data_IF_445384753369
#
_entry.id   IF_445384753369
#
_cell.length_a   1.000
_cell.length_b   1.000
_cell.length_c   1.000
_cell.angle_alpha   90.00
_cell.angle_beta   90.00
_cell.angle_gamma   90.00
#
_symmetry.space_group_name_H-M   'P 1'
#
loop_
_entity.id
_entity.type
_entity.pdbx_description
1 polymer ?
#
# COMPACT_ATOMS: atom_id res chain seq x y z
N UNK A 1 18.85 -21.61 -32.94
CA UNK A 1 17.89 -20.88 -32.74
C UNK A 1 16.99 -20.95 -31.82
N UNK A 2 16.82 -21.94 -31.70
CA UNK A 2 15.63 -22.16 -30.27
C UNK A 2 16.66 -21.73 -28.87
N UNK A 3 17.56 -21.84 -28.67
CA UNK A 3 18.93 -21.89 -27.49
C UNK A 3 18.33 -20.32 -27.15
N UNK A 4 18.66 -19.49 -27.75
CA UNK A 4 18.95 -18.28 -28.30
C UNK A 4 17.70 -17.53 -28.12
N UNK A 5 16.50 -17.94 -28.39
CA UNK A 5 15.27 -17.61 -28.48
C UNK A 5 14.46 -18.04 -26.61
N UNK A 6 15.12 -19.34 -26.32
CA UNK A 6 14.88 -19.64 -24.74
C UNK A 6 15.36 -18.42 -23.96
N UNK A 7 16.26 -18.03 -23.95
CA UNK A 7 17.43 -17.19 -23.13
C UNK A 7 17.07 -15.82 -23.55
N UNK A 8 16.34 -15.16 -24.79
CA UNK A 8 15.62 -14.15 -24.56
C UNK A 8 14.43 -14.10 -23.42
N UNK A 9 13.43 -15.26 -24.00
CA UNK A 9 12.15 -15.13 -23.60
C UNK A 9 12.43 -15.37 -21.94
N UNK A 10 13.87 -16.02 -20.82
CA UNK A 10 14.26 -15.47 -19.71
C UNK A 10 14.46 -14.00 -19.31
N UNK A 11 15.15 -13.76 -20.37
CA UNK A 11 14.81 -11.71 -19.87
C UNK A 11 14.07 -11.39 -19.71
N UNK A 12 13.04 -11.56 -20.96
CA UNK A 12 12.26 -11.07 -21.10
C UNK A 12 11.47 -11.09 -19.48
N UNK A 13 11.03 -12.40 -19.14
CA UNK A 13 10.58 -12.86 -17.80
C UNK A 13 10.94 -12.18 -16.64
N UNK A 14 12.53 -11.61 -16.48
CA UNK A 14 13.16 -11.50 -15.37
C UNK A 14 12.73 -9.90 -15.45
N UNK A 15 12.85 -9.52 -16.85
CA UNK A 15 12.61 -8.22 -16.82
C UNK A 15 11.49 -7.35 -16.46
N UNK A 16 10.31 -7.77 -16.99
CA UNK A 16 8.86 -7.49 -16.47
C UNK A 16 8.92 -7.94 -15.12
N UNK A 17 9.32 -8.51 -14.28
CA UNK A 17 9.51 -9.09 -12.43
C UNK A 17 9.70 -7.80 -12.16
N UNK A 18 11.23 -7.26 -12.72
CA UNK A 18 11.41 -6.07 -12.23
C UNK A 18 11.01 -4.63 -12.94
N UNK A 19 10.28 -4.22 -13.38
CA UNK A 19 9.36 -3.44 -14.05
C UNK A 19 8.00 -3.89 -12.78
N UNK A 20 7.47 -4.64 -12.05
CA UNK A 20 6.88 -4.98 -11.09
C UNK A 20 7.61 -4.48 -10.17
N UNK A 21 8.44 -4.76 -9.96
CA UNK A 21 9.33 -4.71 -8.47
C UNK A 21 9.27 -2.97 -8.09
N UNK A 22 9.66 -2.29 -9.11
CA UNK A 22 9.37 -0.94 -9.82
C UNK A 22 8.54 -0.42 -9.19
N UNK A 23 7.20 -0.93 -9.82
CA UNK A 23 5.60 -0.15 -9.39
C UNK A 23 5.92 -0.45 -8.03
N UNK A 24 5.79 -1.67 -7.31
CA UNK A 24 5.83 -1.91 -5.62
C UNK A 24 6.44 -0.94 -4.72
N UNK A 25 7.41 -1.06 -5.57
CA UNK A 25 8.70 -0.19 -4.64
C UNK A 25 8.18 1.46 -4.46
N UNK A 26 7.95 1.97 -5.51
CA UNK A 26 6.84 3.33 -5.34
C UNK A 26 5.82 3.63 -4.60
N UNK A 27 4.83 2.26 -4.87
CA UNK A 27 3.55 2.21 -4.06
C UNK A 27 4.17 2.54 -2.32
N UNK A 28 4.95 1.58 -2.08
CA UNK A 28 5.95 1.36 -0.50
C UNK A 28 6.48 2.79 -0.20
N UNK A 29 7.22 3.73 -1.51
CA UNK A 29 8.15 4.69 -0.65
C UNK A 29 6.94 5.69 -0.90
N UNK A 30 6.02 5.27 -1.37
CA UNK A 30 4.34 6.96 -1.13
C UNK A 30 4.01 6.47 -0.10
N UNK A 31 3.62 5.31 0.46
CA UNK A 31 3.13 4.92 1.60
C UNK A 31 3.65 5.27 3.01
N UNK A 32 5.14 5.42 2.67
CA UNK A 32 6.13 5.64 4.04
C UNK A 32 6.35 6.87 3.93
N UNK A 33 5.73 7.90 3.29
CA UNK A 33 5.79 9.06 3.38
C UNK A 33 4.52 9.86 3.82
N UNK A 34 3.25 9.19 3.74
CA UNK A 34 1.95 9.25 4.06
C UNK A 34 1.57 8.86 5.72
N UNK A 35 2.43 7.36 5.90
CA UNK A 35 2.06 6.84 7.05
C UNK A 35 2.36 6.98 8.22
N UNK A 36 2.62 7.39 9.19
CA UNK A 36 2.63 7.80 10.71
C UNK A 36 3.81 9.50 10.23
N UNK A 37 3.41 10.02 9.82
CA UNK A 37 3.88 11.69 9.40
C UNK A 37 3.60 12.90 10.39
N UNK A 38 4.73 12.93 11.76
CA UNK A 38 4.01 13.54 12.85
C UNK A 38 4.14 14.81 12.94
N UNK A 39 4.41 15.83 11.80
CA UNK A 39 4.89 16.80 11.85
C UNK A 39 3.75 18.10 10.45
N UNK A 40 3.27 17.43 10.03
CA UNK A 40 2.20 18.10 9.21
C UNK A 40 1.21 18.53 10.11
N UNK A 41 0.58 19.82 9.44
CA UNK A 41 -0.08 20.73 10.30
C UNK A 41 0.08 20.79 11.73
N UNK A 42 0.98 20.36 12.45
CA UNK A 42 0.91 20.41 14.17
C UNK A 42 -0.04 19.61 14.98
N UNK A 43 -0.89 18.10 13.61
CA UNK A 43 -2.00 17.69 14.37
C UNK A 43 -1.94 16.43 14.52
N UNK A 44 -1.49 16.06 16.30
CA UNK A 44 -1.33 14.60 16.34
C UNK A 44 -1.97 13.75 15.73
N UNK A 45 -2.99 13.79 15.69
CA UNK A 45 -3.93 12.92 15.00
C UNK A 45 -4.30 12.93 13.68
N UNK A 46 -3.30 13.20 13.03
CA UNK A 46 -3.37 13.65 11.14
C UNK A 46 -3.64 12.29 10.92
N UNK A 47 -2.98 10.88 11.46
CA UNK A 47 -3.03 9.47 10.73
C UNK A 47 -4.64 9.28 11.30
N UNK A 48 -5.41 9.49 12.06
CA UNK A 48 -6.78 9.19 12.73
C UNK A 48 -8.01 9.94 11.76
N UNK A 49 -8.23 10.15 10.85
CA UNK A 49 -9.43 11.07 10.58
C UNK A 49 -8.88 10.36 9.13
N UNK A 50 -10.29 9.90 8.84
CA UNK A 50 -10.88 10.43 7.07
C UNK A 50 -10.17 9.25 6.10
N UNK A 51 -9.29 9.36 4.74
CA UNK A 51 -8.77 8.69 4.35
C UNK A 51 -6.96 8.05 4.53
N UNK A 52 -6.73 8.99 5.84
CA UNK A 52 -5.30 9.00 6.23
C UNK A 52 -5.48 7.80 7.35
N UNK A 53 -6.72 7.38 8.04
CA UNK A 53 -6.82 6.07 8.88
C UNK A 53 -7.13 4.90 8.19
N UNK A 54 -8.07 5.40 7.26
CA UNK A 54 -7.67 4.20 6.20
C UNK A 54 -6.50 3.67 6.26
N UNK A 55 -5.68 4.08 5.02
CA UNK A 55 -4.30 4.05 5.19
C UNK A 55 -3.15 3.53 6.11
N UNK A 56 -3.38 4.08 7.18
CA UNK A 56 -2.70 3.68 8.43
C UNK A 56 -3.08 2.39 8.69
N UNK A 57 -4.57 1.78 8.83
CA UNK A 57 -5.52 0.67 8.83
C UNK A 57 -5.00 -0.44 7.57
N UNK A 58 -4.48 -0.33 6.50
CA UNK A 58 -4.31 -1.10 5.80
C UNK A 58 -2.55 -1.33 5.33
N UNK A 59 -2.06 -0.33 6.04
CA UNK A 59 -0.61 -0.22 6.55
C UNK A 59 -0.57 -1.69 7.63
N UNK A 60 -1.29 -1.69 8.86
CA UNK A 60 -1.54 -2.66 9.39
C UNK A 60 -1.90 -4.23 9.30
N UNK A 61 -2.53 -3.81 8.09
CA UNK A 61 -3.28 -4.91 7.39
C UNK A 61 -1.65 -5.45 6.43
N UNK A 62 -1.16 -4.96 5.99
CA UNK A 62 0.40 -5.38 5.05
C UNK A 62 1.16 -5.62 5.95
N UNK A 63 1.72 -5.03 7.42
CA UNK A 63 3.19 -5.11 8.03
C UNK A 63 2.63 -5.59 9.74
N UNK A 64 1.51 -5.75 9.61
CA UNK A 64 1.34 -6.19 10.99
C UNK A 64 0.20 -6.96 11.34
N UNK A 65 0.09 -8.17 10.39
CA UNK A 65 -0.80 -9.07 11.12
C UNK A 65 -0.51 -10.09 11.55
N UNK A 66 -1.27 -10.52 12.47
CA UNK A 66 -0.79 -11.74 13.36
C UNK A 66 -1.72 -13.15 13.31
N UNK A 67 -1.07 -14.00 13.13
CA UNK A 67 -2.06 -15.46 13.26
C UNK A 67 -2.98 -15.38 14.51
N UNK A 68 -3.94 -16.59 14.54
CA UNK A 68 -4.81 -16.96 15.85
C UNK A 68 -4.05 -16.98 16.62
N UNK A 69 -3.03 -17.41 17.06
CA UNK A 69 -2.07 -18.07 18.64
C UNK A 69 -1.42 -16.24 18.73
N UNK A 70 -1.60 -14.74 17.97
CA UNK A 70 -1.03 -13.91 18.26
C UNK A 70 0.27 -13.51 17.51
N UNK A 71 0.87 -14.78 17.12
CA UNK A 71 2.29 -14.99 16.59
C UNK A 71 2.34 -13.68 15.36
N UNK A 72 3.20 -12.83 15.09
CA UNK A 72 3.76 -12.20 13.95
C UNK A 72 3.55 -13.38 12.74
N UNK A 73 2.83 -12.84 11.88
CA UNK A 73 2.43 -12.99 10.63
C UNK A 73 2.95 -12.47 8.97
N UNK A 74 4.02 -13.07 8.59
CA UNK A 74 5.17 -12.45 7.77
C UNK A 74 5.23 -13.00 6.85
N UNK A 75 3.96 -12.82 5.49
CA UNK A 75 4.03 -13.11 3.99
C UNK A 75 4.14 -12.17 2.94
N UNK A 76 5.29 -12.01 2.15
CA UNK A 76 5.67 -11.25 1.53
C UNK A 76 4.77 -11.78 0.39
N UNK A 77 4.44 -12.45 -0.42
CA UNK A 77 3.34 -13.29 -1.19
C UNK A 77 2.00 -12.26 -1.10
N UNK A 78 1.49 -12.25 0.12
CA UNK A 78 0.62 -11.38 0.30
C UNK A 78 0.68 -9.78 0.25
N UNK A 79 1.65 -9.64 0.62
CA UNK A 79 2.03 -8.30 0.96
C UNK A 79 2.24 -7.52 -0.79
N UNK A 80 2.97 -8.38 -1.75
CA UNK A 80 2.17 -8.51 -3.13
C UNK A 80 1.28 -8.03 -4.16
N UNK A 81 0.40 -9.07 -3.36
CA UNK A 81 -0.76 -9.27 -3.82
C UNK A 81 -1.36 -7.91 -3.57
N UNK A 82 -1.54 -7.50 -2.33
CA UNK A 82 -1.67 -6.54 -1.64
C UNK A 82 -1.66 -5.20 -2.69
N UNK A 83 -0.64 -5.37 -2.74
CA UNK A 83 -0.26 -3.92 -3.59
C UNK A 83 -0.50 -3.95 -4.96
N UNK A 84 -0.46 -5.22 -5.73
CA UNK A 84 -0.50 -5.32 -6.96
C UNK A 84 -2.24 -4.69 -7.06
N UNK A 85 -3.00 -5.22 -6.32
CA UNK A 85 -4.60 -4.99 -6.08
C UNK A 85 -4.57 -3.70 -5.62
N UNK A 86 -3.79 -3.20 -4.76
CA UNK A 86 -4.06 -1.65 -4.69
C UNK A 86 -3.93 -0.45 -5.98
N UNK A 87 -2.59 -0.96 -6.42
CA UNK A 87 -2.31 -0.59 -7.88
C UNK A 87 -3.77 -0.12 -8.86
N UNK A 88 -3.81 -1.68 -9.28
CA UNK A 88 -4.96 -1.98 -10.00
C UNK A 88 -5.82 -1.48 -9.88
N UNK A 89 -6.36 -1.19 -8.43
CA UNK A 89 -7.79 -0.08 -8.08
C UNK A 89 -9.00 -1.54 -8.21
N UNK A 90 -8.26 -2.49 -8.21
CA UNK A 90 -9.47 -3.77 -8.16
C UNK A 90 -10.70 -3.30 -7.07
N UNK A 91 -11.70 -3.79 -7.52
CA UNK A 91 -13.14 -3.68 -6.73
C UNK A 91 -13.39 -4.51 -5.48
N UNK A 92 -12.39 -5.90 -5.34
CA UNK A 92 -12.32 -7.00 -4.36
C UNK A 92 -12.14 -5.68 -2.99
N UNK A 93 -13.43 -6.36 -2.07
CA UNK A 93 -13.21 -5.30 -0.99
C UNK A 93 -12.20 -6.76 0.43
N UNK A 94 -11.38 -6.09 1.03
CA UNK A 94 -10.80 -6.13 2.69
C UNK A 94 -11.67 -5.60 3.87
N UNK A 95 -11.27 -6.40 4.83
CA UNK A 95 -11.71 -6.09 6.34
C UNK A 95 -10.55 -5.24 7.23
N UNK A 96 -10.50 -3.96 7.08
CA UNK A 96 -9.37 -3.72 7.53
C UNK A 96 -9.61 -3.03 9.76
N UNK A 97 -9.25 -3.56 10.24
CA UNK A 97 -9.26 -4.07 11.91
C UNK A 97 -8.56 -3.30 12.12
N UNK A 98 -9.44 -2.50 13.30
CA UNK A 98 -7.92 -1.59 14.45
C UNK A 98 -7.23 -1.97 15.48
N UNK A 99 -6.08 -2.03 15.58
CA UNK A 99 -5.44 -2.52 16.76
C UNK A 99 -6.22 -2.57 17.96
N UNK A 100 -6.85 -2.06 18.37
CA UNK A 100 -7.99 -2.20 19.73
C UNK A 100 -9.32 -3.28 19.09
N UNK A 101 -9.07 -3.62 17.83
CA UNK A 101 -10.24 -4.58 17.60
C UNK A 101 -11.77 -4.28 17.57
N UNK A 102 -11.74 -2.65 17.95
CA UNK A 102 -13.38 -1.90 18.06
C UNK A 102 -14.02 -2.31 16.97
N UNK A 103 -12.74 -1.62 15.69
CA UNK A 103 -13.56 -1.13 14.25
C UNK A 103 -13.40 -2.07 13.35
N UNK A 104 -14.09 -2.40 12.26
CA UNK A 104 -13.98 -3.05 11.51
C UNK A 104 -14.76 -2.21 9.66
N UNK A 105 -13.73 -2.06 9.26
CA UNK A 105 -14.22 -1.14 7.86
C UNK A 105 -13.89 -1.78 7.11
N UNK A 106 -15.02 -2.25 5.83
CA UNK A 106 -15.06 -3.08 5.03
C UNK A 106 -14.53 -1.87 3.45
N UNK A 107 -13.68 -2.15 3.10
CA UNK A 107 -13.20 -1.52 1.93
C UNK A 107 -12.53 -1.83 0.57
N UNK A 108 -13.27 -1.26 -0.51
CA UNK A 108 -12.37 -1.76 -1.66
C UNK A 108 -11.10 -1.34 -2.46
N UNK A 109 -10.47 -2.34 -2.63
CA UNK A 109 -9.03 -1.69 -3.36
C UNK A 109 -9.14 -0.57 -3.91
N UNK A 110 -10.53 -0.21 -5.58
CA UNK A 110 -10.32 1.02 -5.91
C UNK A 110 -10.76 2.49 -4.88
N UNK A 111 -11.71 2.23 -3.68
CA UNK A 111 -11.95 3.14 -2.94
C UNK A 111 -10.11 3.57 -2.04
N UNK A 112 -9.37 2.33 -1.71
CA UNK A 112 -8.30 2.54 -0.82
C UNK A 112 -6.84 3.31 -1.93
N UNK A 113 -7.03 2.73 -3.50
CA UNK A 113 -6.65 3.49 -3.96
C UNK A 113 -6.74 5.38 -4.28
N UNK A 114 -7.66 5.52 -3.99
CA UNK A 114 -7.88 6.49 -4.29
C UNK A 114 -7.90 7.98 -3.27
N UNK A 115 -8.13 6.86 -1.65
CA UNK A 115 -7.81 7.54 -0.94
C UNK A 115 -6.13 7.91 -0.45
N UNK A 116 -5.55 6.61 -1.01
CA UNK A 116 -3.91 7.09 -1.21
C UNK A 116 -3.15 8.20 -2.38
N UNK A 117 -4.09 7.97 -3.38
CA UNK A 117 -3.54 8.91 -4.61
C UNK A 117 -3.97 10.52 -4.16
N UNK A 118 -4.74 10.59 -3.28
CA UNK A 118 -5.26 11.36 -2.76
C UNK A 118 -4.69 12.58 -1.64
N UNK A 119 -4.56 11.68 -0.95
CA UNK A 119 -3.74 11.97 0.19
C UNK A 119 -2.26 12.13 0.04
N UNK A 120 -1.61 11.41 -1.02
CA UNK A 120 -0.39 11.79 -1.56
C UNK A 120 -0.42 13.15 -2.34
N UNK A 121 -1.20 13.38 -3.08
CA UNK A 121 -1.37 14.77 -3.84
C UNK A 121 -1.67 16.00 -2.62
N UNK A 122 -2.26 15.91 -1.57
CA UNK A 122 -2.14 16.81 -0.37
C UNK A 122 -0.80 17.12 -0.13
N UNK A 123 0.31 16.18 0.21
CA UNK A 123 1.31 16.41 0.45
C UNK A 123 2.14 17.10 -0.45
N UNK A 124 2.41 16.62 -1.55
CA UNK A 124 2.65 17.48 -2.64
C UNK A 124 2.58 18.61 -2.96
N UNK A 125 0.92 19.39 -2.69
CA UNK A 125 0.57 20.18 -2.68
C UNK A 125 0.94 21.69 -1.74
N UNK A 126 1.38 20.73 -0.22
CA UNK A 126 1.77 21.55 0.64
C UNK A 126 3.22 21.81 0.50
N UNK A 127 4.06 21.30 -0.26
CA UNK A 127 5.63 21.16 -0.35
C UNK A 127 5.57 22.59 -1.53
N UNK A 128 4.40 22.49 -1.85
CA UNK A 128 4.32 23.84 -2.93
C UNK A 128 3.64 25.14 -2.58
N UNK A 129 3.50 25.17 -1.29
CA UNK A 129 2.99 26.07 -0.78
C UNK A 129 1.22 26.62 -0.94
N UNK A 130 0.68 25.44 -1.62
CA UNK A 130 -0.83 25.45 -2.23
C UNK A 130 -1.68 25.38 -1.21
N UNK A 131 -1.77 25.22 -0.25
CA UNK A 131 -2.28 24.69 0.76
C UNK A 131 -3.02 26.47 1.51
#
# INVERSE_FOLDING_TARGET
MDAAQMRNDVIEEDLAKEVQNGRLFRLLAKLGTINERPEFQKDPTWSETGDRYLLKLFRDHLFHQVTEAGTPWIDLSHIISCLNKLDAGVPEKISLISRDEKSVLVVAYSDLKRCFENTFQELIAATNGQL
#
